data_IF_933682453504
#
_entry.id   IF_933682453504
#
_cell.length_a   1.000
_cell.length_b   1.000
_cell.length_c   1.000
_cell.angle_alpha   90.00
_cell.angle_beta   90.00
_cell.angle_gamma   90.00
#
_symmetry.space_group_name_H-M   'P 1'
#
loop_
_entity.id
_entity.type
_entity.pdbx_description
1 polymer ?
#
# COMPACT_ATOMS: atom_id res chain seq x y z
N UNK A 1 12.27 5.94 -21.48
CA UNK A 1 12.26 5.83 -23.28
C UNK A 1 13.01 4.52 -23.50
N UNK A 2 13.98 3.66 -22.76
CA UNK A 2 14.62 2.60 -22.92
C UNK A 2 14.02 1.21 -22.92
N UNK A 3 12.74 1.23 -21.97
CA UNK A 3 12.04 0.37 -21.77
C UNK A 3 10.96 0.04 -23.01
N UNK A 4 10.84 0.66 -24.18
CA UNK A 4 9.97 0.90 -25.21
C UNK A 4 11.09 0.56 -26.60
N UNK A 5 12.17 0.46 -26.45
CA UNK A 5 12.86 0.04 -27.46
C UNK A 5 13.19 -1.52 -27.23
N UNK A 6 13.58 -2.16 -26.30
CA UNK A 6 13.32 -3.58 -25.89
C UNK A 6 12.52 -4.38 -26.43
N UNK A 7 10.93 -3.76 -25.73
CA UNK A 7 9.93 -4.63 -26.60
C UNK A 7 9.72 -4.30 -27.85
N UNK A 8 9.81 -3.38 -28.54
CA UNK A 8 10.02 -3.46 -29.91
C UNK A 8 10.61 -4.30 -30.63
N UNK A 9 11.94 -4.63 -29.89
CA UNK A 9 13.24 -5.79 -30.60
C UNK A 9 12.92 -7.56 -30.04
N UNK A 10 11.70 -7.65 -28.84
CA UNK A 10 11.55 -8.85 -28.72
C UNK A 10 10.61 -9.29 -29.13
N UNK A 11 9.90 -8.48 -30.34
CA UNK A 11 8.77 -9.06 -31.30
C UNK A 11 9.37 -8.91 -32.60
N UNK A 12 10.64 -8.33 -32.89
CA UNK A 12 10.56 -9.04 -34.25
C UNK A 12 11.62 -10.08 -34.40
N UNK A 13 12.59 -10.50 -33.26
CA UNK A 13 12.75 -12.02 -33.19
C UNK A 13 12.12 -12.78 -33.24
N UNK A 14 11.01 -12.86 -33.12
CA UNK A 14 9.52 -13.72 -32.93
C UNK A 14 8.87 -13.85 -34.41
N UNK A 15 9.55 -13.27 -35.46
CA UNK A 15 8.81 -13.44 -36.58
C UNK A 15 10.20 -13.83 -37.88
N UNK A 16 11.11 -14.15 -37.12
CA UNK A 16 12.01 -15.62 -37.77
C UNK A 16 12.94 -13.73 -39.37
N UNK A 17 12.99 -13.24 -38.89
CA UNK A 17 13.47 -12.48 -40.00
C UNK A 17 14.41 -11.42 -39.28
N UNK A 18 15.70 -11.63 -39.39
CA UNK A 18 16.94 -10.66 -39.18
C UNK A 18 18.39 -11.69 -38.69
N UNK A 19 19.52 -11.77 -40.05
CA UNK A 19 20.99 -12.12 -39.54
C UNK A 19 21.23 -11.26 -38.54
N UNK A 20 22.31 -11.81 -38.03
CA UNK A 20 22.90 -11.80 -36.63
C UNK A 20 23.60 -10.23 -37.14
N UNK A 21 23.48 -9.04 -36.93
CA UNK A 21 24.66 -8.04 -36.44
C UNK A 21 24.36 -7.36 -35.35
N UNK A 22 25.88 -7.30 -34.59
CA UNK A 22 25.63 -6.50 -33.31
C UNK A 22 25.03 -5.34 -33.34
N UNK A 23 24.20 -4.99 -31.95
CA UNK A 23 24.21 -3.44 -31.71
C UNK A 23 24.55 -3.20 -30.48
N UNK A 24 25.42 -2.25 -30.81
CA UNK A 24 25.74 -1.70 -29.11
C UNK A 24 25.42 -0.09 -29.19
N UNK A 25 24.45 -0.34 -28.09
CA UNK A 25 24.31 1.08 -27.57
C UNK A 25 25.44 1.40 -26.22
N UNK A 26 25.79 2.59 -27.18
CA UNK A 26 26.91 3.55 -25.87
C UNK A 26 26.04 4.34 -24.70
N UNK A 27 25.93 4.16 -23.53
CA UNK A 27 25.10 5.01 -22.40
C UNK A 27 25.87 6.41 -22.71
N UNK A 28 24.84 7.20 -22.86
CA UNK A 28 25.28 8.66 -22.56
C UNK A 28 25.44 8.92 -21.14
N UNK A 29 27.13 9.58 -20.65
CA UNK A 29 27.61 10.30 -19.72
C UNK A 29 28.33 9.67 -18.89
N UNK A 30 29.77 9.21 -19.49
CA UNK A 30 31.15 8.91 -18.79
C UNK A 30 32.01 9.66 -19.20
N UNK A 31 32.33 10.01 -18.14
CA UNK A 31 33.91 11.06 -18.31
C UNK A 31 35.28 10.29 -17.67
N UNK A 32 36.48 10.12 -18.64
CA UNK A 32 37.36 9.27 -18.67
C UNK A 32 37.62 9.48 -17.46
N UNK A 33 38.00 7.80 -16.41
CA UNK A 33 39.26 8.28 -15.24
C UNK A 33 39.89 7.21 -15.55
N UNK A 34 41.63 7.17 -15.61
CA UNK A 34 42.66 5.73 -15.73
C UNK A 34 42.28 4.87 -15.14
N UNK A 35 41.35 3.95 -15.16
CA UNK A 35 41.63 2.62 -14.32
C UNK A 35 40.54 1.35 -14.59
N UNK A 36 41.03 0.73 -15.89
CA UNK A 36 40.16 -0.54 -16.58
C UNK A 36 38.86 -0.73 -16.16
N UNK A 37 37.59 -0.61 -16.26
CA UNK A 37 36.25 -1.15 -16.02
C UNK A 37 35.96 -2.21 -16.66
N UNK A 38 36.07 -3.37 -15.41
CA UNK A 38 35.28 -4.50 -15.70
C UNK A 38 33.84 -4.50 -15.89
N UNK A 39 32.94 -4.62 -17.25
CA UNK A 39 31.28 -5.24 -17.48
C UNK A 39 31.47 -6.37 -17.36
N UNK A 40 30.35 -6.83 -16.57
CA UNK A 40 29.86 -8.08 -16.79
C UNK A 40 28.51 -7.99 -17.45
N UNK A 41 28.31 -9.31 -18.62
CA UNK A 41 26.72 -9.20 -18.95
C UNK A 41 26.27 -10.83 -19.27
N UNK A 42 25.29 -10.83 -19.12
CA UNK A 42 24.89 -12.51 -19.35
C UNK A 42 23.30 -12.62 -20.60
N UNK A 43 23.50 -13.56 -21.27
CA UNK A 43 22.57 -14.25 -22.11
C UNK A 43 21.87 -15.20 -21.78
N UNK A 44 20.74 -15.53 -21.77
CA UNK A 44 19.55 -16.58 -21.02
C UNK A 44 19.35 -17.20 -22.52
N UNK A 45 19.39 -18.14 -22.64
CA UNK A 45 19.09 -19.27 -23.55
C UNK A 45 18.49 -20.19 -22.87
N UNK A 46 17.59 -20.95 -24.32
CA UNK A 46 16.97 -22.44 -23.67
C UNK A 46 18.09 -23.26 -22.63
N UNK A 47 18.94 -23.46 -23.26
CA UNK A 47 20.11 -24.23 -22.72
C UNK A 47 21.04 -23.94 -21.38
N UNK A 48 20.53 -22.27 -20.65
CA UNK A 48 21.17 -21.86 -19.77
C UNK A 48 21.59 -20.57 -19.42
N UNK A 49 22.36 -20.23 -18.87
CA UNK A 49 22.48 -18.79 -18.86
C UNK A 49 23.82 -18.93 -19.21
N UNK A 50 24.32 -17.70 -19.85
CA UNK A 50 26.52 -17.99 -19.99
C UNK A 50 26.26 -16.78 -20.04
N UNK A 51 27.57 -16.26 -19.07
CA UNK A 51 28.09 -14.76 -18.31
C UNK A 51 29.46 -14.61 -19.39
N UNK A 52 29.70 -13.02 -19.38
CA UNK A 52 31.14 -13.35 -20.38
C UNK A 52 30.83 -11.46 -19.47
N UNK A 53 32.94 -12.27 -19.56
CA UNK A 53 33.63 -11.04 -19.19
C UNK A 53 34.21 -10.23 -20.04
N UNK A 54 33.96 -8.45 -20.26
CA UNK A 54 34.48 -7.86 -21.32
C UNK A 54 35.47 -6.98 -20.55
N UNK A 55 36.45 -6.88 -21.16
CA UNK A 55 37.45 -5.53 -20.95
C UNK A 55 37.60 -4.20 -21.79
N UNK A 56 37.33 -3.33 -21.70
CA UNK A 56 36.94 -2.09 -22.42
C UNK A 56 38.53 -1.01 -23.13
N UNK A 57 39.22 -1.37 -23.79
CA UNK A 57 40.36 -0.41 -24.22
C UNK A 57 39.95 0.87 -24.74
N UNK A 58 40.31 1.77 -24.79
CA UNK A 58 39.79 3.16 -25.47
C UNK A 58 40.90 3.76 -26.28
N UNK A 59 41.15 3.42 -27.32
CA UNK A 59 42.34 4.21 -28.11
C UNK A 59 41.81 4.55 -29.40
N UNK A 60 41.90 6.31 -29.88
CA UNK A 60 41.35 6.88 -30.74
C UNK A 60 40.48 7.05 -32.12
N UNK A 61 40.69 5.85 -32.17
CA UNK A 61 39.88 5.73 -33.36
C UNK A 61 39.56 3.85 -33.48
N UNK A 62 39.22 3.16 -32.20
CA UNK A 62 37.89 1.91 -32.54
C UNK A 62 38.18 1.47 -31.31
N UNK A 63 36.83 0.91 -31.01
CA UNK A 63 36.34 -0.08 -30.03
C UNK A 63 36.76 -1.45 -30.02
N UNK A 64 37.28 -2.16 -29.22
CA UNK A 64 37.89 -3.14 -29.33
C UNK A 64 37.42 -4.24 -28.40
N UNK A 65 36.26 -4.94 -28.04
CA UNK A 65 36.12 -6.01 -26.79
C UNK A 65 36.98 -7.41 -27.04
N UNK A 66 37.51 -7.57 -26.01
CA UNK A 66 38.24 -8.52 -26.25
C UNK A 66 37.69 -10.08 -24.98
N UNK A 67 37.04 -10.90 -26.02
CA UNK A 67 36.49 -12.15 -25.06
C UNK A 67 37.79 -12.58 -24.14
N UNK A 68 37.91 -12.64 -22.41
CA UNK A 68 38.63 -13.18 -21.45
C UNK A 68 38.42 -14.59 -21.59
N UNK A 69 37.30 -14.95 -21.22
CA UNK A 69 36.82 -16.33 -21.52
C UNK A 69 35.27 -16.48 -21.15
N UNK A 70 34.71 -17.94 -21.24
CA UNK A 70 33.36 -18.41 -20.77
C UNK A 70 33.66 -19.18 -19.38
N UNK A 71 32.73 -18.39 -18.23
CA UNK A 71 32.87 -18.82 -17.24
C UNK A 71 31.84 -20.26 -16.85
N UNK A 72 31.83 -21.05 -16.99
CA UNK A 72 31.49 -22.87 -16.98
C UNK A 72 29.97 -22.36 -16.95
N UNK A 73 29.66 -23.30 -18.09
CA UNK A 73 28.30 -24.32 -19.09
C UNK A 73 28.02 -24.89 -16.87
N UNK A 74 26.94 -24.35 -16.52
CA UNK A 74 25.93 -24.76 -15.72
C UNK A 74 24.92 -25.64 -16.07
N UNK A 75 25.38 -27.12 -16.56
CA UNK A 75 24.20 -28.41 -16.81
C UNK A 75 23.54 -28.54 -15.66
N UNK A 76 21.88 -27.84 -15.34
CA UNK A 76 20.82 -28.64 -14.56
C UNK A 76 21.12 -29.82 -15.89
N UNK A 77 20.90 -30.71 -15.76
CA UNK A 77 20.27 -32.21 -16.32
C UNK A 77 19.10 -32.33 -15.09
N UNK A 78 17.95 -31.91 -15.85
CA UNK A 78 16.33 -32.59 -15.31
C UNK A 78 16.46 -34.21 -15.49
N UNK A 79 16.38 -34.31 -14.80
CA UNK A 79 16.34 -35.83 -14.12
C UNK A 79 14.83 -35.88 -13.47
N UNK A 80 13.99 -35.93 -13.64
CA UNK A 80 12.69 -36.67 -13.25
C UNK A 80 13.03 -37.83 -12.50
N UNK A 81 12.84 -38.35 -11.60
CA UNK A 81 13.15 -39.02 -10.52
C UNK A 81 11.89 -38.87 -9.49
N UNK A 82 10.86 -39.23 -9.53
CA UNK A 82 10.21 -39.03 -8.45
C UNK A 82 10.26 -39.43 -7.08
N UNK A 83 10.58 -38.79 -6.10
CA UNK A 83 11.38 -39.32 -4.73
C UNK A 83 9.80 -38.23 -3.97
N UNK A 84 9.00 -39.28 -3.49
CA UNK A 84 8.40 -38.47 -2.48
C UNK A 84 8.84 -37.65 -1.30
N UNK A 85 8.86 -36.61 -1.56
CA UNK A 85 8.79 -34.94 -0.91
C UNK A 85 8.42 -36.00 0.87
N UNK A 86 8.60 -35.51 2.22
CA UNK A 86 7.59 -35.39 3.00
C UNK A 86 6.59 -34.30 2.87
N UNK A 87 5.52 -34.80 3.01
CA UNK A 87 4.18 -34.03 3.23
C UNK A 87 4.07 -32.71 4.11
N UNK A 88 3.91 -31.21 3.71
CA UNK A 88 3.67 -30.24 5.17
C UNK A 88 2.83 -30.58 5.54
N UNK A 89 2.70 -30.37 6.66
CA UNK A 89 0.94 -30.76 7.49
C UNK A 89 0.11 -29.60 6.56
N UNK A 90 -0.80 -30.16 6.57
CA UNK A 90 -1.77 -29.15 5.85
C UNK A 90 -2.65 -28.91 6.64
N UNK A 91 -2.38 -27.48 7.13
CA UNK A 91 -3.56 -27.10 7.79
C UNK A 91 -3.57 -25.66 7.03
N UNK A 92 -3.60 -25.89 6.05
CA UNK A 92 -3.90 -24.55 4.53
C UNK A 92 -5.25 -24.25 4.68
N UNK A 93 -5.98 -23.56 5.76
CA UNK A 93 -6.82 -22.91 5.25
C UNK A 93 -6.89 -21.83 4.51
N UNK A 94 -7.19 -21.89 2.84
CA UNK A 94 -7.02 -20.90 1.76
C UNK A 94 -7.39 -19.80 2.76
N UNK A 95 -6.46 -18.38 2.39
CA UNK A 95 -7.65 -16.99 3.32
C UNK A 95 -8.45 -16.82 2.52
N UNK A 96 -9.24 -16.74 3.70
CA UNK A 96 -10.95 -16.19 3.23
C UNK A 96 -10.54 -14.89 2.11
N UNK A 97 -11.37 -14.56 1.35
CA UNK A 97 -11.30 -13.33 0.78
C UNK A 97 -13.22 -12.63 0.87
N UNK A 98 -12.95 -11.39 0.97
CA UNK A 98 -14.06 -10.36 0.79
C UNK A 98 -14.29 -9.39 -1.06
N UNK A 99 -15.48 -9.89 -1.35
CA UNK A 99 -15.18 -8.46 -2.91
C UNK A 99 -15.83 -7.42 -2.03
N UNK A 100 -15.40 -6.72 -2.77
CA UNK A 100 -16.43 -5.17 -3.24
C UNK A 100 -16.86 -5.21 -4.28
N UNK A 101 -18.47 -5.41 -4.12
CA UNK A 101 -18.99 -5.30 -5.13
C UNK A 101 -18.95 -4.02 -6.53
N UNK A 102 -18.93 -2.72 -6.04
CA UNK A 102 -18.68 -2.06 -6.91
C UNK A 102 -17.23 -1.96 -7.58
N UNK A 103 -16.11 -2.48 -7.22
CA UNK A 103 -14.79 -2.80 -7.95
C UNK A 103 -14.63 -3.97 -8.60
N UNK A 104 -15.38 -5.14 -7.78
CA UNK A 104 -14.51 -6.14 -7.82
C UNK A 104 -12.88 -6.68 -7.52
N UNK A 105 -12.54 -6.02 -6.27
CA UNK A 105 -11.21 -6.42 -6.08
C UNK A 105 -11.66 -6.87 -4.45
N UNK A 106 -10.68 -8.09 -4.64
CA UNK A 106 -10.80 -8.64 -3.28
C UNK A 106 -9.63 -8.36 -2.04
N UNK A 107 -10.53 -8.33 -1.13
CA UNK A 107 -9.92 -7.95 0.26
C UNK A 107 -9.79 -9.54 1.06
N UNK A 108 -8.84 -9.90 1.51
CA UNK A 108 -8.89 -10.88 2.23
C UNK A 108 -9.25 -10.79 3.69
N UNK A 109 -9.76 -11.54 4.68
CA UNK A 109 -9.97 -11.73 5.48
C UNK A 109 -9.03 -11.06 6.88
N UNK A 110 -7.48 -11.78 6.38
CA UNK A 110 -6.95 -11.30 7.18
C UNK A 110 -5.97 -10.49 6.57
N UNK A 111 -5.21 -9.68 7.39
CA UNK A 111 -4.26 -8.69 6.81
C UNK A 111 -2.97 -9.18 7.21
N UNK A 112 -1.89 -9.63 6.32
CA UNK A 112 -0.27 -9.82 7.05
C UNK A 112 0.19 -8.28 6.59
N UNK A 113 0.98 -7.58 7.77
CA UNK A 113 2.21 -6.61 7.32
C UNK A 113 3.36 -7.14 7.70
N UNK A 114 4.40 -6.16 6.78
CA UNK A 114 5.59 -6.62 6.90
C UNK A 114 5.68 -6.05 8.11
N UNK A 115 5.55 -4.52 8.89
CA UNK A 115 5.67 -3.98 10.17
C UNK A 115 5.10 -5.02 10.74
N UNK A 116 5.71 -5.27 12.48
CA UNK A 116 5.14 -5.71 13.22
C UNK A 116 3.67 -5.11 13.91
N UNK A 117 2.65 -6.01 13.25
CA UNK A 117 1.23 -5.87 14.11
C UNK A 117 0.76 -6.94 14.71
N UNK A 118 -0.46 -6.72 15.67
CA UNK A 118 -1.29 -7.74 15.73
C UNK A 118 -2.23 -8.14 14.84
N UNK A 119 -3.06 -9.60 15.08
CA UNK A 119 -3.60 -9.89 13.70
C UNK A 119 -5.04 -8.79 13.40
N UNK A 120 -4.24 -8.27 11.87
CA UNK A 120 -5.72 -7.74 11.74
C UNK A 120 -6.89 -8.54 10.65
N UNK A 121 -8.29 -8.22 11.14
CA UNK A 121 -9.41 -8.73 10.68
C UNK A 121 -10.35 -7.30 9.36
N UNK A 122 -11.11 -8.18 8.28
CA UNK A 122 -11.42 -7.27 7.99
C UNK A 122 -12.85 -6.81 8.37
N UNK A 123 -13.26 -5.82 8.43
CA UNK A 123 -14.32 -5.06 8.53
C UNK A 123 -15.19 -5.06 7.67
N UNK A 124 -14.48 -3.80 6.90
CA UNK A 124 -15.69 -3.26 5.63
C UNK A 124 -15.01 -2.80 4.72
N UNK A 125 -15.37 -2.76 3.73
CA UNK A 125 -14.57 -2.94 2.19
C UNK A 125 -15.75 -1.85 1.63
N UNK A 126 -15.09 -0.23 0.66
CA UNK A 126 -15.80 0.16 -0.45
C UNK A 126 -14.77 0.88 -1.34
N UNK A 127 -15.37 1.27 -2.29
CA UNK A 127 -15.10 2.08 -3.04
C UNK A 127 -14.78 3.59 -2.82
N UNK A 128 -13.62 4.13 -3.42
CA UNK A 128 -13.65 5.59 -3.37
C UNK A 128 -14.30 6.48 -4.28
N UNK A 129 -15.36 7.40 -4.51
CA UNK A 129 -15.31 8.00 -6.04
C UNK A 129 -14.83 9.71 -5.86
N UNK A 130 -14.02 9.84 -6.31
CA UNK A 130 -14.33 11.60 -6.65
C UNK A 130 -15.15 12.09 -7.73
N UNK A 131 -15.34 13.34 -7.36
CA UNK A 131 -16.14 14.71 -8.45
C UNK A 131 -17.42 14.25 -8.96
N UNK A 132 -18.27 15.22 -8.99
CA UNK A 132 -19.42 15.30 -9.31
C UNK A 132 -19.78 13.92 -10.68
N UNK A 133 -19.01 13.82 -11.22
CA UNK A 133 -19.32 12.25 -12.28
C UNK A 133 -18.89 10.72 -11.26
N UNK A 134 -18.63 11.30 -10.20
CA UNK A 134 -18.41 9.51 -8.99
C UNK A 134 -17.09 8.89 -9.96
N UNK A 135 -15.98 9.45 -10.65
CA UNK A 135 -15.54 8.44 -10.88
C UNK A 135 -14.22 7.65 -9.76
N UNK A 136 -14.52 6.38 -10.18
CA UNK A 136 -14.07 5.85 -9.17
C UNK A 136 -12.75 5.67 -8.90
N UNK A 137 -11.70 6.05 -8.17
CA UNK A 137 -10.33 6.11 -7.66
C UNK A 137 -9.35 5.16 -7.37
N UNK A 138 -9.86 4.02 -5.82
CA UNK A 138 -9.77 2.72 -5.43
C UNK A 138 -10.35 2.06 -4.88
N UNK A 139 -10.50 1.08 -4.12
CA UNK A 139 -11.16 0.49 -3.47
C UNK A 139 -10.36 0.23 -2.17
N UNK A 140 -11.13 0.44 -0.83
CA UNK A 140 -10.42 0.21 0.23
C UNK A 140 -10.86 -0.81 0.99
N UNK A 141 -10.16 -1.70 1.79
CA UNK A 141 -10.28 -2.37 3.07
C UNK A 141 -10.17 -1.80 4.40
N UNK A 142 -11.35 -1.84 5.40
CA UNK A 142 -10.94 -1.53 6.60
C UNK A 142 -10.66 -2.94 7.66
N UNK A 143 -9.91 -2.93 8.38
CA UNK A 143 -9.03 -3.94 9.09
C UNK A 143 -8.74 -3.43 10.68
N UNK A 144 -9.47 -4.21 11.53
CA UNK A 144 -9.35 -3.97 12.84
C UNK A 144 -8.57 -5.48 13.67
N UNK A 145 -7.57 -4.42 14.47
CA UNK A 145 -7.19 -5.80 15.45
C UNK A 145 -8.16 -6.74 15.91
N UNK A 146 -7.69 -8.14 15.73
CA UNK A 146 -8.81 -8.65 16.36
C UNK A 146 -9.23 -9.33 17.69
N UNK A 147 -8.27 -8.57 18.70
CA UNK A 147 -8.76 -8.60 19.80
C UNK A 147 -9.82 -7.82 20.16
N UNK A 148 -9.54 -6.62 19.66
CA UNK A 148 -10.20 -5.24 19.71
C UNK A 148 -11.82 -5.56 19.46
N UNK A 149 -11.54 -5.81 18.36
CA UNK A 149 -12.54 -6.39 17.36
C UNK A 149 -13.86 -7.35 18.19
N UNK A 150 -13.57 -8.51 19.21
CA UNK A 150 -13.77 -9.25 19.77
C UNK A 150 -14.29 -8.37 21.00
N UNK A 151 -14.11 -7.08 21.56
CA UNK A 151 -14.36 -6.82 22.99
C UNK A 151 -14.41 -5.13 22.53
N UNK A 152 -15.49 -5.29 21.68
CA UNK A 152 -15.78 -4.03 21.24
C UNK A 152 -16.91 -2.90 22.26
N UNK A 153 -17.51 -3.69 22.72
CA UNK A 153 -18.52 -3.47 24.21
C UNK A 153 -17.53 -2.75 25.07
N UNK A 154 -16.50 -3.26 25.60
CA UNK A 154 -15.66 -2.64 26.46
C UNK A 154 -15.23 -0.96 26.11
N UNK A 155 -15.28 -0.97 24.95
CA UNK A 155 -14.74 0.09 24.68
C UNK A 155 -15.72 1.35 24.65
N UNK A 156 -15.40 2.54 25.40
CA UNK A 156 -16.39 3.78 25.94
C UNK A 156 -17.24 3.85 24.83
N UNK A 157 -18.91 3.96 24.93
CA UNK A 157 -19.93 4.27 23.84
C UNK A 157 -20.14 3.27 23.14
N UNK A 158 -19.42 2.28 23.08
CA UNK A 158 -19.71 0.42 21.96
C UNK A 158 -20.59 0.19 22.85
N UNK A 159 -21.25 -0.42 23.64
CA UNK A 159 -21.93 -0.94 24.35
C UNK A 159 -23.55 -1.73 23.82
N UNK A 160 -23.97 -0.45 23.32
CA UNK A 160 -25.00 0.04 22.67
C UNK A 160 -24.73 0.34 21.48
N UNK A 161 -23.61 -0.35 20.54
CA UNK A 161 -23.17 0.30 19.40
C UNK A 161 -24.39 -0.22 18.25
N UNK A 162 -24.76 0.16 17.35
CA UNK A 162 -25.66 -0.18 15.82
C UNK A 162 -25.28 0.59 14.71
N UNK A 163 -24.81 0.37 13.68
CA UNK A 163 -24.38 0.78 12.54
C UNK A 163 -24.81 2.32 12.58
N UNK A 164 -25.90 2.54 13.23
CA UNK A 164 -26.59 3.78 12.80
C UNK A 164 -26.28 5.22 13.21
N UNK A 165 -25.45 4.23 14.48
CA UNK A 165 -24.38 5.77 15.52
C UNK A 165 -23.34 6.15 14.89
N UNK A 166 -22.53 4.86 13.49
CA UNK A 166 -21.61 5.58 12.33
C UNK A 166 -22.52 6.44 11.21
N UNK A 167 -23.32 6.37 10.96
CA UNK A 167 -24.10 6.83 9.79
C UNK A 167 -24.97 8.07 10.01
N UNK A 168 -25.51 8.50 11.00
CA UNK A 168 -25.91 10.10 11.25
C UNK A 168 -25.55 10.25 12.20
N UNK A 169 -25.44 11.53 11.69
CA UNK A 169 -24.88 12.65 12.19
C UNK A 169 -25.71 13.06 14.11
N UNK A 170 -25.00 13.44 15.07
CA UNK A 170 -25.60 13.42 16.19
C UNK A 170 -26.68 14.40 15.81
N UNK A 171 -28.20 14.03 16.68
CA UNK A 171 -29.06 15.01 16.72
C UNK A 171 -29.08 15.78 18.29
N UNK A 172 -29.14 16.82 18.06
CA UNK A 172 -29.30 17.03 19.55
C UNK A 172 -30.04 16.71 20.62
N UNK A 173 -29.48 16.22 21.90
CA UNK A 173 -29.65 15.33 22.95
C UNK A 173 -31.53 16.03 23.19
N UNK A 174 -32.56 15.17 23.26
CA UNK A 174 -33.50 15.02 23.63
C UNK A 174 -33.39 13.70 25.28
N UNK A 175 -33.61 14.47 25.92
CA UNK A 175 -33.03 14.13 27.25
C UNK A 175 -33.43 12.26 27.85
N UNK A 176 -34.20 11.56 26.99
CA UNK A 176 -34.48 10.13 27.01
C UNK A 176 -34.17 9.16 26.59
N UNK A 177 -33.25 9.26 25.99
CA UNK A 177 -32.08 7.91 25.26
C UNK A 177 -30.99 7.77 25.30
N UNK A 178 -30.55 6.78 26.15
CA UNK A 178 -29.61 6.00 26.26
C UNK A 178 -29.09 5.55 24.51
N UNK A 179 -28.93 6.63 23.79
CA UNK A 179 -27.91 6.43 22.63
C UNK A 179 -26.94 6.94 22.59
N UNK A 180 -25.73 6.50 22.30
CA UNK A 180 -24.79 6.93 21.97
C UNK A 180 -24.28 8.47 21.82
N UNK A 181 -24.18 9.44 23.16
CA UNK A 181 -24.28 10.76 22.96
C UNK A 181 -23.17 11.31 21.65
N UNK A 182 -22.07 10.76 21.55
CA UNK A 182 -21.33 10.77 20.48
C UNK A 182 -21.40 10.52 18.73
N UNK A 183 -20.81 11.54 18.26
CA UNK A 183 -20.58 11.63 16.74
C UNK A 183 -20.79 10.49 16.10
N UNK A 184 -20.73 9.67 14.99
CA UNK A 184 -20.09 8.40 14.48
C UNK A 184 -18.74 8.59 14.28
N UNK A 185 -17.81 9.82 14.24
CA UNK A 185 -16.65 10.31 14.25
C UNK A 185 -15.79 10.26 15.48
N UNK A 186 -17.08 10.91 16.80
CA UNK A 186 -16.78 10.55 18.13
C UNK A 186 -16.16 9.25 18.44
N UNK A 187 -17.63 8.11 18.10
CA UNK A 187 -17.22 7.09 18.70
C UNK A 187 -15.76 6.33 17.90
N UNK A 188 -15.26 6.34 16.64
CA UNK A 188 -14.38 6.12 15.99
C UNK A 188 -13.04 6.20 16.74
N UNK A 189 -13.25 7.96 17.17
CA UNK A 189 -11.77 8.37 18.26
C UNK A 189 -11.72 7.78 19.21
N UNK A 190 -12.99 6.98 20.10
CA UNK A 190 -13.13 6.21 21.26
C UNK A 190 -13.08 4.78 21.55
N UNK A 191 -12.67 4.31 20.06
CA UNK A 191 -12.05 3.33 19.33
C UNK A 191 -10.50 3.24 19.41
N UNK A 192 -10.01 4.51 18.50
CA UNK A 192 -8.63 4.79 18.56
C UNK A 192 -8.37 4.88 19.75
N UNK A 193 -8.04 5.95 20.69
CA UNK A 193 -8.21 6.12 21.86
C UNK A 193 -8.27 4.82 22.66
N UNK A 194 -8.74 3.85 23.10
CA UNK A 194 -8.82 2.42 23.69
C UNK A 194 -6.94 2.16 23.39
N UNK A 195 -6.57 2.53 22.14
CA UNK A 195 -5.00 1.64 21.98
C UNK A 195 -5.25 0.87 20.88
N UNK A 196 -6.36 0.69 20.38
CA UNK A 196 -7.17 0.25 19.01
C UNK A 196 -6.20 0.08 17.36
N UNK A 197 -5.36 -1.06 17.14
CA UNK A 197 -4.97 -0.72 16.07
C UNK A 197 -5.46 -1.03 15.12
N UNK A 198 -5.34 -0.50 13.91
CA UNK A 198 -6.11 -1.19 12.50
C UNK A 198 -5.45 -0.36 11.29
N UNK A 199 -5.85 -0.72 10.26
CA UNK A 199 -5.18 -0.57 8.53
C UNK A 199 -6.53 -0.02 8.07
N UNK A 200 -6.31 0.42 6.87
CA UNK A 200 -6.84 0.83 5.54
C UNK A 200 -5.57 0.41 4.41
N UNK A 201 -6.62 -1.06 3.69
CA UNK A 201 -5.71 -1.11 2.64
C UNK A 201 -6.56 -0.74 0.96
N UNK A 202 -5.97 -0.31 0.95
CA UNK A 202 -5.86 0.55 -0.49
C UNK A 202 -5.66 0.05 -1.96
N UNK A 203 -6.53 -0.04 -2.88
CA UNK A 203 -6.24 -0.85 -4.24
C UNK A 203 -6.67 0.13 -5.08
N UNK A 204 -6.06 0.41 -6.13
CA UNK A 204 -6.27 1.49 -6.97
C UNK A 204 -7.49 0.93 -8.41
N UNK A 205 -8.57 0.95 -8.78
CA UNK A 205 -8.97 0.23 -10.08
C UNK A 205 -8.28 1.09 -10.89
N UNK A 206 -7.26 1.91 -11.39
CA UNK A 206 -6.39 2.56 -12.11
C UNK A 206 -5.53 2.86 -12.23
N UNK A 207 -4.69 2.84 -13.03
CA UNK A 207 -3.33 3.85 -12.82
C UNK A 207 -3.03 4.81 -12.42
N UNK A 208 -2.30 4.91 -11.32
CA UNK A 208 -2.00 6.55 -10.22
C UNK A 208 -0.52 6.27 -10.26
N UNK A 209 0.06 7.33 -9.28
CA UNK A 209 1.34 7.61 -8.98
C UNK A 209 0.84 7.92 -7.52
N UNK A 210 2.09 7.53 -6.77
CA UNK A 210 2.52 7.72 -5.45
C UNK A 210 1.99 10.10 -5.08
N UNK A 211 2.62 10.32 -5.79
CA UNK A 211 1.99 11.85 -6.20
C UNK A 211 0.79 12.26 -5.64
N UNK A 212 -0.17 11.60 -6.29
CA UNK A 212 -1.22 11.99 -6.40
C UNK A 212 -2.10 11.19 -5.24
N UNK A 213 -1.45 10.17 -4.63
CA UNK A 213 -2.17 9.54 -3.48
C UNK A 213 -1.47 10.34 -2.38
N UNK A 214 -0.52 10.66 -2.19
CA UNK A 214 0.23 11.34 -1.27
C UNK A 214 -0.71 12.98 -1.36
N UNK A 215 -0.90 13.65 -2.41
CA UNK A 215 -1.49 15.16 -2.44
C UNK A 215 -2.68 14.69 -1.57
N UNK A 216 -3.35 14.02 -1.79
CA UNK A 216 -4.92 13.31 -1.35
C UNK A 216 -4.77 12.94 -0.32
N UNK A 217 -4.08 12.54 0.84
CA UNK A 217 -3.75 11.99 1.83
C UNK A 217 -3.02 13.41 2.87
N UNK A 218 -2.27 14.16 1.93
CA UNK A 218 -2.21 15.55 2.61
C UNK A 218 -3.05 16.45 3.13
N UNK A 219 -4.18 16.90 2.01
CA UNK A 219 -5.22 17.74 1.54
C UNK A 219 -6.17 17.57 2.97
N UNK A 220 -6.59 15.55 2.84
CA UNK A 220 -7.39 15.65 4.30
C UNK A 220 -6.74 15.69 5.14
N UNK A 221 -5.25 15.40 5.96
CA UNK A 221 -4.68 15.74 7.00
C UNK A 221 -4.90 17.00 7.51
N UNK A 222 -4.34 18.29 6.48
CA UNK A 222 -4.55 19.71 6.56
C UNK A 222 -5.97 19.93 6.81
N UNK A 223 -6.99 19.03 6.27
CA UNK A 223 -8.68 19.54 6.33
C UNK A 223 -8.31 18.96 8.03
N UNK A 224 -8.11 18.52 8.63
CA UNK A 224 -8.33 17.59 9.86
C UNK A 224 -7.89 19.01 10.88
N UNK A 225 -6.62 19.22 10.45
CA UNK A 225 -5.46 20.00 10.98
C UNK A 225 -6.07 21.22 11.31
N UNK A 226 -7.24 21.94 10.50
CA UNK A 226 -7.77 23.19 10.15
C UNK A 226 -9.40 22.77 11.22
N UNK A 227 -9.87 21.87 11.32
CA UNK A 227 -10.95 21.40 12.34
C UNK A 227 -10.32 21.10 13.68
N UNK A 228 -9.50 20.65 13.94
CA UNK A 228 -8.69 20.70 15.16
C UNK A 228 -8.33 22.09 15.76
N UNK A 229 -7.66 22.80 15.10
CA UNK A 229 -7.66 24.16 15.19
C UNK A 229 -9.17 24.70 15.72
N UNK A 230 -9.75 25.21 14.55
CA UNK A 230 -10.95 25.56 14.80
C UNK A 230 -11.54 25.26 15.97
N UNK A 231 -11.35 23.93 16.87
CA UNK A 231 -11.87 23.44 17.88
C UNK A 231 -11.39 23.47 19.08
N UNK A 232 -10.30 24.38 19.32
CA UNK A 232 -9.29 24.44 20.00
C UNK A 232 -8.55 23.46 20.61
N UNK A 233 -8.06 21.67 19.88
CA UNK A 233 -7.58 20.98 20.49
C UNK A 233 -6.15 20.96 19.95
N UNK A 234 -5.70 21.88 19.36
CA UNK A 234 -3.50 21.67 19.07
C UNK A 234 -3.72 23.04 19.83
N UNK A 235 -2.59 23.07 20.89
CA UNK A 235 -1.89 24.15 21.15
C UNK A 235 -0.48 24.54 20.36
N UNK A 236 -0.04 26.02 20.32
CA UNK A 236 0.72 25.95 19.83
C UNK A 236 2.37 25.53 19.64
N UNK A 237 2.76 24.76 20.57
CA UNK A 237 3.81 23.53 20.46
C UNK A 237 2.53 22.05 19.73
N UNK A 238 1.89 21.58 19.50
CA UNK A 238 1.33 21.08 18.80
C UNK A 238 1.16 21.17 17.67
N UNK A 239 1.21 22.51 16.74
CA UNK A 239 0.60 22.45 15.68
C UNK A 239 2.20 22.82 15.26
N UNK A 240 3.22 23.22 15.95
CA UNK A 240 4.75 23.12 15.33
C UNK A 240 5.34 21.48 14.94
N UNK A 241 4.96 21.15 16.01
CA UNK A 241 4.99 19.42 15.97
C UNK A 241 4.09 18.47 14.88
N UNK A 242 2.78 18.99 14.59
CA UNK A 242 2.27 18.35 13.52
C UNK A 242 2.16 18.79 12.20
N UNK A 243 3.61 20.07 12.36
CA UNK A 243 3.96 20.46 11.13
C UNK A 243 5.12 20.06 10.38
N UNK A 244 5.93 19.66 11.43
CA UNK A 244 7.52 18.45 11.23
C UNK A 244 6.48 17.24 11.14
N UNK A 245 5.67 16.35 11.78
CA UNK A 245 5.28 15.20 11.04
C UNK A 245 4.41 15.39 9.67
N UNK A 246 3.42 16.60 9.47
CA UNK A 246 3.33 16.33 7.76
C UNK A 246 3.90 16.60 7.01
N UNK A 247 5.47 17.30 7.00
CA UNK A 247 6.23 17.08 6.35
C UNK A 247 7.17 15.79 5.98
N UNK A 248 6.95 14.75 7.13
CA UNK A 248 7.96 14.03 7.36
C UNK A 248 6.72 12.86 6.66
N UNK A 249 5.37 12.96 6.95
CA UNK A 249 4.35 12.13 5.58
C UNK A 249 4.35 12.10 4.44
N UNK A 250 4.49 13.49 3.96
CA UNK A 250 4.19 13.68 2.72
C UNK A 250 5.96 13.16 2.33
N UNK A 251 7.24 12.92 2.59
CA UNK A 251 8.60 12.30 2.23
C UNK A 251 8.63 10.64 2.57
N UNK A 252 7.58 10.42 2.69
CA UNK A 252 7.26 8.33 2.82
C UNK A 252 7.61 8.09 1.23
N UNK A 253 6.50 8.62 0.66
CA UNK A 253 6.03 8.63 -0.62
C UNK A 253 6.98 8.68 -1.63
N UNK A 254 7.44 7.60 -2.28
CA UNK A 254 8.57 7.82 -3.38
C UNK A 254 7.81 8.57 -4.28
N UNK A 255 8.42 9.51 -5.25
CA UNK A 255 8.42 9.03 -6.88
C UNK A 255 8.29 7.94 -7.44
N UNK A 256 7.35 8.12 -8.62
CA UNK A 256 6.78 6.60 -9.40
C UNK A 256 5.42 6.17 -9.26
N UNK A 257 5.23 5.32 -10.08
CA UNK A 257 3.52 5.31 -10.63
C UNK A 257 3.23 4.04 -9.58
N UNK A 258 2.07 3.82 -9.28
CA UNK A 258 1.12 2.80 -8.53
C UNK A 258 -0.32 2.34 -9.41
N UNK A 259 0.26 1.24 -10.21
CA UNK A 259 -0.35 0.46 -10.99
C UNK A 259 -1.71 0.27 -10.43
N UNK A 260 -3.04 0.22 -11.47
CA UNK A 260 -4.32 -1.09 -10.80
C UNK A 260 -3.66 -2.12 -10.15
N UNK A 261 -4.75 -2.67 -9.41
CA UNK A 261 -4.56 -3.79 -8.43
C UNK A 261 -3.60 -3.60 -7.40
N UNK A 262 -2.78 -2.81 -7.13
CA UNK A 262 -1.56 -2.95 -6.15
C UNK A 262 -1.72 -2.35 -5.11
N UNK A 263 -1.58 -2.59 -4.21
CA UNK A 263 -2.11 -2.24 -2.96
C UNK A 263 -1.16 -1.72 -2.08
N UNK A 264 -1.51 -0.19 -1.66
CA UNK A 264 -0.94 0.24 -0.79
C UNK A 264 -1.98 0.53 0.46
N UNK A 265 -1.18 0.19 2.24
CA UNK A 265 -1.69 0.05 3.13
C UNK A 265 -1.21 1.19 4.33
N UNK A 266 -1.94 1.55 4.90
CA UNK A 266 -2.11 2.81 6.14
C UNK A 266 -2.45 1.79 7.24
N UNK A 267 -1.54 1.71 8.13
CA UNK A 267 -1.69 1.29 9.16
C UNK A 267 -1.17 1.95 10.45
N UNK A 268 -2.55 2.05 11.22
CA UNK A 268 -2.44 3.11 11.96
C UNK A 268 -1.65 2.00 13.48
N UNK A 269 -0.89 2.44 14.37
CA UNK A 269 -0.45 2.06 15.72
C UNK A 269 -0.76 3.63 17.04
N UNK A 270 -1.10 3.05 18.22
CA UNK A 270 -0.69 4.10 18.82
C UNK A 270 -0.05 5.00 18.91
N UNK A 271 1.26 4.67 18.62
CA UNK A 271 2.18 5.51 18.48
C UNK A 271 1.97 6.49 17.24
N UNK A 272 1.52 5.88 15.88
CA UNK A 272 1.85 6.76 14.96
C UNK A 272 1.07 5.71 13.62
N UNK A 273 2.08 5.95 12.67
CA UNK A 273 0.85 5.84 11.05
C UNK A 273 2.16 5.25 10.26
N UNK A 274 2.19 4.02 9.88
CA UNK A 274 2.76 3.49 9.08
C UNK A 274 2.43 2.99 7.26
N UNK A 275 3.26 3.56 6.53
CA UNK A 275 2.63 3.45 4.88
C UNK A 275 3.49 1.92 4.16
N UNK A 276 2.66 0.54 3.96
CA UNK A 276 3.25 0.09 3.25
C UNK A 276 3.15 -0.40 1.83
N UNK A 277 4.00 -0.66 0.45
CA UNK A 277 2.91 -0.75 -0.50
C UNK A 277 3.79 -2.22 -0.62
N UNK A 278 3.09 -3.02 -1.91
CA UNK A 278 2.92 -4.55 -2.21
C UNK A 278 3.74 -5.27 -0.64
N UNK A 279 3.83 -5.17 0.34
CA UNK A 279 3.84 -5.60 1.29
C UNK A 279 5.30 -5.29 1.92
N UNK A 280 5.82 -4.26 1.37
CA UNK A 280 7.34 -3.15 1.94
C UNK A 280 6.68 -2.64 2.12
N UNK A 281 7.26 -1.28 3.94
CA UNK A 281 7.41 -0.78 4.55
C UNK A 281 8.01 0.43 3.40
N UNK A 282 7.46 1.65 3.64
CA UNK A 282 7.44 2.85 2.75
C UNK A 282 7.88 3.87 3.92
N UNK A 283 7.58 3.79 5.02
CA UNK A 283 8.01 4.61 6.23
C UNK A 283 6.72 4.85 7.46
N UNK A 284 7.63 5.42 8.63
CA UNK A 284 6.56 5.94 9.63
C UNK A 284 6.49 6.78 10.20
N UNK A 285 5.34 7.92 10.35
CA UNK A 285 5.53 8.77 10.93
C UNK A 285 5.15 8.55 12.31
N UNK A 286 5.97 8.93 13.78
CA UNK A 286 5.85 8.44 15.16
C UNK A 286 5.09 9.86 15.40
N UNK A 287 3.76 10.19 15.17
CA UNK A 287 2.84 10.95 15.56
C UNK A 287 1.16 10.61 15.84
N UNK A 288 0.97 9.82 16.84
CA UNK A 288 -0.53 9.62 17.20
C UNK A 288 -1.55 10.98 16.58
N UNK A 289 -1.48 11.60 16.80
CA UNK A 289 -2.47 12.98 16.18
C UNK A 289 -2.53 12.50 14.90
N UNK A 290 -1.22 12.01 13.68
CA UNK A 290 -1.39 11.80 12.61
C UNK A 290 -2.28 10.46 12.28
N UNK A 291 -1.64 9.83 12.82
CA UNK A 291 -2.19 8.22 13.12
C UNK A 291 -3.87 8.39 12.97
N UNK A 292 -4.47 9.06 13.96
CA UNK A 292 -5.42 9.05 14.33
C UNK A 292 -6.22 9.77 13.55
N UNK A 293 -6.01 10.80 13.41
CA UNK A 293 -6.70 11.74 12.04
C UNK A 293 -6.50 11.10 11.11
N UNK A 294 -5.67 10.35 10.46
CA UNK A 294 -5.68 9.89 8.92
C UNK A 294 -6.93 8.54 9.25
N UNK A 295 -6.78 7.97 9.99
CA UNK A 295 -8.05 7.12 10.28
C UNK A 295 -9.57 7.81 10.06
N UNK A 296 -9.35 8.41 11.44
CA UNK A 296 -11.02 9.27 11.04
C UNK A 296 -11.38 10.31 10.11
N UNK A 297 -10.04 10.54 8.98
CA UNK A 297 -10.51 10.82 7.65
C UNK A 297 -11.64 10.06 7.17
N UNK A 298 -11.46 8.61 6.89
CA UNK A 298 -12.51 7.51 6.69
C UNK A 298 -13.60 7.74 7.53
N UNK A 299 -13.93 8.08 8.55
CA UNK A 299 -15.38 8.22 9.59
C UNK A 299 -15.47 8.99 9.90
N UNK A 300 -14.70 10.64 9.25
CA UNK A 300 -15.63 11.46 9.25
C UNK A 300 -16.97 12.08 8.94
N UNK A 301 -17.86 12.61 9.62
CA UNK A 301 -19.29 13.01 9.68
C UNK A 301 -19.67 13.89 8.61
N UNK A 302 -19.01 14.75 8.27
CA UNK A 302 -18.96 15.65 7.36
C UNK A 302 -17.30 15.02 6.44
N UNK A 303 -17.96 15.60 4.84
CA UNK A 303 -16.44 15.37 4.01
C UNK A 303 -15.58 13.97 3.90
N UNK A 304 -16.34 13.26 4.28
CA UNK A 304 -16.00 11.83 4.25
C UNK A 304 -15.05 11.04 3.34
N UNK A 305 -13.98 10.66 3.24
CA UNK A 305 -13.14 9.96 2.19
C UNK A 305 -14.17 8.68 1.43
N UNK A 306 -14.52 8.09 2.02
CA UNK A 306 -15.41 6.87 0.88
C UNK A 306 -16.20 6.97 1.95
N UNK A 307 -17.22 7.29 1.52
CA UNK A 307 -19.16 6.92 2.28
C UNK A 307 -19.42 5.64 2.12
N UNK A 308 -18.72 4.68 1.12
CA UNK A 308 -18.94 3.16 1.21
C UNK A 308 -18.29 2.48 2.09
N UNK A 309 -17.34 2.55 2.30
CA UNK A 309 -16.71 2.29 3.26
C UNK A 309 -16.80 2.40 4.37
N UNK A 310 -17.20 3.20 5.29
CA UNK A 310 -17.89 4.04 6.37
C UNK A 310 -19.18 3.64 6.32
N UNK A 311 -20.15 2.91 5.39
CA UNK A 311 -21.15 2.41 5.85
C UNK A 311 -20.86 0.45 5.73
N UNK A 312 -20.06 -0.17 5.26
CA UNK A 312 -19.49 -1.23 5.31
C UNK A 312 -19.02 -1.44 6.43
N UNK A 313 -18.39 -0.74 6.76
CA UNK A 313 -17.77 -0.60 7.98
C UNK A 313 -18.53 -0.79 9.43
N UNK A 314 -19.48 0.21 9.40
CA UNK A 314 -20.60 0.52 10.10
C UNK A 314 -21.37 -0.76 10.46
N UNK A 315 -22.18 -1.69 9.43
CA UNK A 315 -22.78 -2.95 8.95
C UNK A 315 -21.29 -3.96 9.58
N UNK A 316 -20.52 -4.15 9.49
CA UNK A 316 -19.37 -5.35 9.98
C UNK A 316 -19.08 -5.10 11.39
N UNK A 317 -18.97 -3.91 12.22
CA UNK A 317 -18.95 -3.60 13.50
C UNK A 317 -20.45 -4.28 14.08
N UNK A 318 -20.80 -3.79 13.53
CA UNK A 318 -22.61 -4.09 14.14
C UNK A 318 -22.64 -5.97 14.36
N UNK A 319 -22.33 -6.07 13.16
CA UNK A 319 -22.25 -7.75 12.83
C UNK A 319 -21.47 -8.48 14.12
N UNK A 320 -20.02 -7.98 14.31
CA UNK A 320 -19.40 -8.27 15.43
C UNK A 320 -19.83 -8.40 16.71
N UNK A 321 -20.42 -7.48 17.06
CA UNK A 321 -21.07 -7.11 18.16
C UNK A 321 -22.41 -8.28 19.11
N UNK A 322 -23.33 -8.70 17.58
CA UNK A 322 -23.74 -10.06 17.87
C UNK A 322 -23.71 -11.27 17.72
N UNK A 323 -22.57 -11.28 17.58
CA UNK A 323 -21.54 -12.61 18.04
C UNK A 323 -20.50 -12.70 19.49
#
# INVERSE_FOLDING_TARGET
>A
MAVRIFQRLARLQARGSLNSQQFVAKPPGVRPWSRATFATGFVVTTAGIVTYLYDWKDDDHSVTATLHGIIKKSQWLIHAKSVASPEPLSDNKSPGFRVDSDSSIHFPLQLSLTTPSPPLSLVGVGVRKVSFLRIQVYSAGFYLDEKVANSLRSVKGWSTFTAQHLLTPPVPASEDLESPRLSGEGLVRTLLDSGATCAVRIVPVRNTDFGHLRDGFTRALTARQKLARKSGQLTDADEDRVAVSMHQFKTIFPAGSVPKGKSLVLYRSPSGLTLEYEGRALGTVNDSWVGTEMMLAYFADKDVISPKLKEDVARGLEERMKG
#
